data_IF_737229539406
#
_entry.id   IF_737229539406
#
_cell.length_a   1.000
_cell.length_b   1.000
_cell.length_c   1.000
_cell.angle_alpha   90.00
_cell.angle_beta   90.00
_cell.angle_gamma   90.00
#
_symmetry.space_group_name_H-M   'P 1'
#
loop_
_entity.id
_entity.type
_entity.pdbx_description
1 polymer ?
#
# COMPACT_ATOMS: atom_id res chain seq x y z
N UNK A 1 20.23 -15.06 1.51
CA UNK A 1 19.10 -14.06 0.88
C UNK A 1 18.94 -14.83 -0.64
N UNK A 2 17.44 -15.67 -0.48
CA UNK A 2 16.37 -16.42 -1.14
C UNK A 2 16.59 -15.68 -2.45
N UNK A 3 16.99 -16.33 -3.43
CA UNK A 3 16.79 -16.11 -5.02
C UNK A 3 15.19 -16.16 -4.88
N UNK A 4 14.87 -15.16 -6.04
CA UNK A 4 13.03 -14.67 -5.81
C UNK A 4 12.38 -15.84 -6.92
N UNK A 5 13.39 -16.49 -7.67
CA UNK A 5 12.54 -17.57 -8.72
C UNK A 5 12.07 -18.78 -7.35
N UNK A 6 12.99 -18.61 -6.45
CA UNK A 6 12.49 -20.14 -5.47
C UNK A 6 11.17 -19.80 -4.69
N UNK A 7 10.87 -18.45 -4.53
CA UNK A 7 9.73 -18.20 -4.01
C UNK A 7 8.53 -17.69 -4.93
N UNK A 8 8.90 -18.67 -6.16
CA UNK A 8 7.33 -17.98 -7.26
C UNK A 8 6.68 -19.01 -6.52
N UNK A 9 5.09 -18.28 -6.39
CA UNK A 9 3.58 -18.95 -6.28
C UNK A 9 3.61 -19.14 -5.16
N UNK A 10 4.97 -18.65 -3.90
CA UNK A 10 4.93 -19.05 -2.29
C UNK A 10 4.29 -18.33 -1.66
N UNK A 11 3.28 -18.32 -0.30
CA UNK A 11 2.91 -17.74 0.19
C UNK A 11 3.57 -17.16 1.45
N UNK A 12 3.94 -15.90 2.07
CA UNK A 12 3.93 -15.79 3.09
C UNK A 12 4.02 -17.26 4.56
N UNK A 13 2.99 -17.49 4.73
CA UNK A 13 3.07 -18.84 5.34
C UNK A 13 3.90 -20.19 5.18
N UNK A 14 4.41 -20.49 3.79
CA UNK A 14 5.23 -21.21 3.55
C UNK A 14 6.52 -21.08 3.49
N UNK A 15 6.98 -19.91 4.32
CA UNK A 15 8.52 -19.44 4.10
C UNK A 15 8.35 -19.41 5.43
N UNK A 16 7.92 -18.94 6.20
CA UNK A 16 8.23 -18.09 7.49
C UNK A 16 7.60 -19.04 9.12
N UNK A 17 8.21 -18.90 9.30
CA UNK A 17 7.29 -19.98 10.74
C UNK A 17 6.66 -19.82 11.46
N UNK A 18 5.70 -20.45 12.24
CA UNK A 18 4.52 -20.27 12.96
C UNK A 18 4.64 -19.49 14.37
N UNK A 19 5.82 -19.36 14.79
CA UNK A 19 6.70 -19.14 16.29
C UNK A 19 6.71 -17.22 15.43
N UNK A 20 7.28 -17.10 14.06
CA UNK A 20 7.48 -15.98 13.97
C UNK A 20 5.72 -15.23 13.51
N UNK A 21 4.94 -16.06 12.80
CA UNK A 21 3.67 -15.38 13.22
C UNK A 21 2.67 -15.05 14.34
N UNK A 22 3.58 -15.26 15.18
CA UNK A 22 3.52 -14.46 17.25
C UNK A 22 3.88 -13.72 17.19
N UNK A 23 5.03 -12.93 16.61
CA UNK A 23 5.78 -11.73 17.23
C UNK A 23 5.08 -10.68 17.40
N UNK A 24 5.63 -9.72 17.99
CA UNK A 24 5.02 -8.07 17.86
C UNK A 24 5.42 -7.75 16.71
N UNK A 25 6.37 -8.05 15.88
CA UNK A 25 7.38 -7.47 14.67
C UNK A 25 6.12 -8.10 13.79
N UNK A 26 5.62 -9.17 13.61
CA UNK A 26 4.39 -9.87 12.21
C UNK A 26 3.41 -8.95 12.69
N UNK A 27 2.93 -9.35 13.68
CA UNK A 27 1.45 -8.10 14.51
C UNK A 27 1.58 -6.56 13.45
N UNK A 28 2.47 -6.07 14.09
CA UNK A 28 3.29 -4.86 13.46
C UNK A 28 3.41 -4.40 12.13
N UNK A 29 4.00 -5.49 11.36
CA UNK A 29 4.40 -6.00 9.75
C UNK A 29 3.22 -5.71 9.04
N UNK A 30 2.24 -6.73 9.38
CA UNK A 30 1.01 -7.01 9.32
C UNK A 30 0.19 -5.70 9.06
N UNK A 31 0.02 -5.34 9.73
CA UNK A 31 -0.92 -4.36 10.25
C UNK A 31 -0.41 -2.99 9.18
N UNK A 32 0.62 -2.75 9.44
CA UNK A 32 1.38 -1.27 8.88
C UNK A 32 1.36 -1.94 7.48
N UNK A 33 1.69 -2.73 6.60
CA UNK A 33 1.34 -3.06 5.39
C UNK A 33 0.47 -3.67 4.68
N UNK A 34 -0.61 -4.29 5.66
CA UNK A 34 -1.60 -4.93 4.69
C UNK A 34 -1.25 -6.74 4.41
N UNK A 35 0.02 -7.18 5.06
CA UNK A 35 0.41 -8.44 4.75
C UNK A 35 -0.24 -9.54 5.56
N UNK A 36 -0.95 -10.31 4.94
CA UNK A 36 -1.67 -11.77 5.18
C UNK A 36 -0.47 -12.88 4.92
N UNK A 37 -0.64 -14.01 5.88
CA UNK A 37 0.02 -15.41 5.64
C UNK A 37 -0.11 -15.89 4.17
N UNK A 38 -0.93 -15.36 3.34
CA UNK A 38 -1.46 -16.09 2.21
C UNK A 38 -1.04 -15.00 1.12
N UNK A 39 -0.80 -14.15 1.03
CA UNK A 39 0.15 -13.02 0.48
C UNK A 39 1.82 -13.44 0.09
N UNK A 40 1.71 -13.04 -1.24
CA UNK A 40 3.52 -13.44 -2.14
C UNK A 40 4.66 -13.15 -0.86
N UNK A 41 5.42 -14.27 -0.65
CA UNK A 41 6.51 -14.25 -0.12
C UNK A 41 7.77 -13.58 -1.00
N UNK A 42 7.59 -13.33 -2.27
CA UNK A 42 8.60 -12.47 -2.91
C UNK A 42 8.46 -11.02 -2.79
N UNK A 43 6.95 -10.19 -2.35
CA UNK A 43 6.76 -9.26 -2.00
C UNK A 43 6.97 -8.62 -0.13
N UNK A 44 6.96 -9.43 0.27
CA UNK A 44 7.47 -10.06 1.72
C UNK A 44 9.06 -9.58 2.02
N UNK A 45 9.88 -10.38 0.69
CA UNK A 45 11.10 -10.43 0.94
C UNK A 45 11.66 -9.13 0.47
N UNK A 46 10.95 -8.45 -0.70
CA UNK A 46 11.61 -6.87 -1.34
C UNK A 46 11.00 -6.18 -0.18
N UNK A 47 9.96 -6.05 0.51
CA UNK A 47 9.97 -5.48 2.13
C UNK A 47 10.62 -5.82 2.77
N UNK A 48 11.13 -6.19 3.36
CA UNK A 48 12.24 -6.54 4.25
C UNK A 48 13.46 -5.99 3.62
N UNK A 49 13.79 -6.12 2.49
CA UNK A 49 14.80 -6.21 1.69
C UNK A 49 14.88 -4.18 1.59
N UNK A 50 13.15 -3.66 1.26
CA UNK A 50 13.35 -2.17 1.11
C UNK A 50 13.49 -1.13 2.41
N UNK A 51 12.95 -1.95 3.21
CA UNK A 51 12.52 -1.34 5.00
C UNK A 51 13.71 -1.63 6.01
N UNK A 52 14.58 -2.44 5.89
CA UNK A 52 15.09 -2.91 7.15
C UNK A 52 16.32 -1.87 7.89
N UNK A 53 16.50 -0.64 6.74
CA UNK A 53 16.64 0.41 7.53
C UNK A 53 16.29 1.12 8.16
N UNK A 54 15.00 1.31 7.79
CA UNK A 54 13.68 1.83 8.57
C UNK A 54 13.25 0.98 9.95
N UNK A 55 13.93 -0.21 10.32
CA UNK A 55 13.61 -1.00 11.64
C UNK A 55 13.88 0.27 12.83
N UNK A 56 14.33 0.67 13.17
CA UNK A 56 14.61 1.73 14.19
C UNK A 56 13.72 2.71 14.48
N UNK A 57 13.31 2.94 13.02
CA UNK A 57 12.02 4.13 13.61
C UNK A 57 10.83 3.81 13.01
N UNK A 58 10.27 2.56 13.01
CA UNK A 58 8.87 1.86 13.08
C UNK A 58 8.01 2.48 14.01
N UNK A 59 8.75 2.13 14.92
CA UNK A 59 7.62 2.85 16.31
C UNK A 59 6.89 3.97 16.29
N UNK A 60 7.63 5.16 15.73
CA UNK A 60 7.14 6.03 15.40
C UNK A 60 7.12 7.18 13.89
N UNK A 61 7.70 5.96 13.00
CA UNK A 61 8.08 6.34 11.86
C UNK A 61 8.58 7.85 11.32
N UNK A 62 9.37 8.27 12.45
CA UNK A 62 10.00 9.46 12.37
C UNK A 62 10.63 9.35 11.02
N UNK A 63 11.04 8.26 10.78
CA UNK A 63 12.14 8.85 9.43
C UNK A 63 11.30 8.65 7.74
N UNK A 64 9.83 8.76 8.11
CA UNK A 64 8.98 8.73 6.76
C UNK A 64 8.92 10.82 7.00
N UNK A 65 8.71 10.87 5.82
CA UNK A 65 7.97 12.00 5.42
C UNK A 65 6.66 12.07 5.34
N UNK A 66 5.80 12.81 5.46
CA UNK A 66 4.42 13.06 5.24
C UNK A 66 4.11 14.70 5.17
N UNK A 67 3.21 14.73 4.05
CA UNK A 67 2.51 15.98 3.24
C UNK A 67 2.18 16.98 4.29
N UNK A 68 1.90 18.08 3.68
CA UNK A 68 1.36 19.21 4.72
C UNK A 68 -0.49 19.01 5.17
N UNK A 69 -0.66 18.92 4.09
CA UNK A 69 -2.23 17.94 3.95
C UNK A 69 -2.35 16.28 3.36
N UNK A 70 -3.53 16.20 2.57
CA UNK A 70 -3.46 14.94 2.01
C UNK A 70 -2.47 14.76 1.23
N UNK A 71 -2.72 13.39 0.48
CA UNK A 71 -1.52 13.63 -0.79
C UNK A 71 -2.92 14.34 -2.02
N UNK A 72 -3.74 13.86 -2.43
CA UNK A 72 -4.24 15.22 -3.07
C UNK A 72 -4.22 16.53 -3.29
N UNK A 73 -4.60 17.11 -2.24
CA UNK A 73 -3.94 18.54 -2.68
C UNK A 73 -2.93 19.42 -2.24
N UNK A 74 -1.72 17.97 -1.83
CA UNK A 74 -0.29 18.66 -1.45
C UNK A 74 0.96 18.06 -2.99
N UNK A 75 0.33 16.95 -3.30
CA UNK A 75 0.98 16.49 -4.86
C UNK A 75 -0.02 16.42 -6.15
N UNK A 76 -1.06 15.86 -6.01
CA UNK A 76 -1.54 15.30 -7.00
C UNK A 76 -2.10 16.16 -7.93
N UNK A 77 -3.24 17.45 -7.13
CA UNK A 77 -3.54 18.95 -7.28
C UNK A 77 -2.71 19.43 -8.28
N UNK A 78 -1.51 19.93 -7.45
CA UNK A 78 -0.71 20.91 -7.92
C UNK A 78 0.21 20.40 -9.20
N UNK A 79 0.36 19.49 -9.28
CA UNK A 79 0.86 18.88 -10.32
C UNK A 79 0.00 18.63 -11.53
N UNK A 80 -0.94 18.21 -11.61
CA UNK A 80 -2.24 18.23 -12.47
C UNK A 80 -2.23 19.76 -12.98
N UNK A 81 -2.64 20.16 -12.03
CA UNK A 81 -2.76 21.86 -12.46
C UNK A 81 -1.64 22.29 -13.27
N UNK A 82 -0.11 21.94 -12.78
CA UNK A 82 0.81 22.66 -13.54
C UNK A 82 0.77 21.63 -14.96
N UNK A 83 0.79 20.94 -15.40
CA UNK A 83 0.58 19.95 -16.44
C UNK A 83 -0.22 20.28 -17.17
N UNK A 84 -1.65 20.75 -16.84
CA UNK A 84 -2.73 21.67 -17.93
C UNK A 84 -2.10 22.48 -18.33
N UNK A 85 -1.56 23.29 -17.11
CA UNK A 85 -0.95 24.51 -17.37
C UNK A 85 0.19 24.55 -18.99
N UNK A 86 0.73 23.32 -18.78
CA UNK A 86 2.24 22.81 -19.96
C UNK A 86 1.24 22.15 -21.29
N UNK A 87 0.15 22.10 -21.27
CA UNK A 87 -0.57 22.20 -22.31
C UNK A 87 -1.23 20.41 -22.73
N UNK A 88 -0.95 19.68 -21.23
CA UNK A 88 -1.30 18.56 -21.24
C UNK A 88 -3.03 18.39 -21.27
N UNK A 89 -3.45 17.34 -21.96
CA UNK A 89 -4.96 17.53 -21.89
C UNK A 89 -5.07 16.42 -21.18
N UNK A 90 -6.12 16.74 -19.92
CA UNK A 90 -6.75 15.08 -18.95
C UNK A 90 -8.22 15.32 -19.84
N UNK A 91 -8.31 14.26 -20.11
CA UNK A 91 -10.04 13.54 -20.38
C UNK A 91 -10.86 12.59 -19.24
N UNK A 92 -11.27 13.10 -18.57
CA UNK A 92 -12.17 12.44 -17.60
C UNK A 92 -13.43 11.17 -17.96
N UNK A 93 -14.00 10.68 -17.57
CA UNK A 93 -14.79 9.85 -18.18
C UNK A 93 -15.22 8.87 -18.90
N UNK A 94 -13.81 9.23 -19.44
CA UNK A 94 -13.59 8.02 -20.59
C UNK A 94 -12.94 6.66 -19.98
N UNK A 95 -13.72 5.44 -20.32
CA UNK A 95 -13.02 4.10 -20.39
C UNK A 95 -12.32 3.85 -21.54
N UNK A 96 -10.82 3.63 -21.27
CA UNK A 96 -9.99 2.72 -22.14
C UNK A 96 -10.80 1.32 -22.48
N UNK A 97 -10.98 0.72 -23.28
CA UNK A 97 -11.27 -1.02 -23.65
C UNK A 97 -10.21 -1.35 -23.79
N UNK A 98 -9.35 -0.82 -24.67
CA UNK A 98 -8.07 -1.73 -25.04
C UNK A 98 -7.17 -0.60 -25.83
N UNK A 99 -5.70 -1.72 -25.45
CA UNK A 99 -4.91 -1.03 -26.38
C UNK A 99 -4.62 -2.21 -27.80
N UNK A 100 -4.31 -2.09 -28.78
CA UNK A 100 -3.92 -2.74 -29.79
C UNK A 100 -2.38 -2.89 -29.81
N UNK A 101 -2.25 -3.99 -30.12
CA UNK A 101 -0.49 -4.13 -30.36
C UNK A 101 -0.17 -4.86 -31.16
N UNK A 102 0.81 -4.62 -32.15
CA UNK A 102 0.85 -5.46 -33.09
C UNK A 102 2.40 -6.23 -32.64
N UNK A 103 2.48 -7.62 -32.59
CA UNK A 103 3.11 -8.46 -31.62
C UNK A 103 4.55 -8.42 -33.06
N UNK A 104 3.96 -8.67 -34.50
CA UNK A 104 4.73 -9.06 -35.40
C UNK A 104 6.01 -8.67 -35.62
N UNK A 105 7.07 -9.73 -36.13
CA UNK A 105 8.38 -9.71 -35.90
C UNK A 105 9.01 -9.31 -35.48
N UNK A 106 8.52 -9.74 -33.64
CA UNK A 106 9.93 -9.79 -32.72
C UNK A 106 9.74 -8.23 -32.06
N UNK A 107 8.69 -7.33 -32.49
CA UNK A 107 8.44 -6.24 -32.01
C UNK A 107 7.07 -6.11 -31.20
N UNK A 108 7.09 -4.50 -30.41
CA UNK A 108 5.81 -4.85 -29.76
C UNK A 108 5.90 -3.33 -29.99
N UNK A 109 4.24 -3.20 -30.78
CA UNK A 109 4.02 -1.86 -31.62
C UNK A 109 2.60 -1.31 -30.53
N UNK A 110 2.32 -0.55 -29.97
CA UNK A 110 1.11 0.14 -30.11
C UNK A 110 0.32 0.46 -31.00
N UNK A 111 -0.78 0.31 -31.54
CA UNK A 111 -1.09 1.03 -32.79
C UNK A 111 -2.82 1.88 -33.19
N UNK A 112 -3.49 1.17 -31.77
CA UNK A 112 -4.89 1.89 -31.45
C UNK A 112 -5.53 1.76 -29.95
N UNK A 113 -5.44 2.93 -29.63
CA UNK A 113 -6.71 2.95 -28.51
C UNK A 113 -8.16 3.11 -28.67
N UNK A 114 -8.87 1.90 -28.26
CA UNK A 114 -10.25 1.65 -27.99
C UNK A 114 -10.42 2.38 -26.75
N UNK A 115 -11.85 3.16 -26.64
CA UNK A 115 -12.31 3.60 -25.39
C UNK A 115 -13.81 3.51 -25.56
N UNK A 116 -14.83 3.81 -24.78
CA UNK A 116 -15.98 3.94 -24.29
C UNK A 116 -15.97 5.55 -23.45
N UNK A 117 -16.74 6.43 -24.19
CA UNK A 117 -16.81 7.55 -23.52
C UNK A 117 -18.69 8.34 -23.97
N UNK A 118 -18.82 8.08 -22.61
CA UNK A 118 -20.68 8.12 -22.79
C UNK A 118 -21.59 7.01 -23.40
N UNK A 119 -20.61 5.93 -22.85
CA UNK A 119 -21.35 4.20 -23.87
C UNK A 119 -21.20 4.61 -25.47
N UNK A 120 -20.53 5.52 -25.95
CA UNK A 120 -20.34 5.57 -27.72
C UNK A 120 -18.83 4.91 -27.50
N UNK A 121 -18.57 3.91 -28.55
CA UNK A 121 -17.22 3.42 -28.59
C UNK A 121 -16.37 5.11 -29.77
N UNK A 122 -15.47 4.62 -29.34
CA UNK A 122 -14.24 5.63 -30.09
C UNK A 122 -12.87 5.19 -30.17
N UNK A 123 -12.32 5.42 -30.19
CA UNK A 123 -10.77 5.45 -30.64
C UNK A 123 -9.78 6.22 -31.75
N UNK A 124 -8.29 6.03 -31.40
CA UNK A 124 -7.22 6.93 -31.33
C UNK A 124 -6.45 5.70 -32.24
N UNK A 125 -5.68 6.22 -33.67
CA UNK A 125 -4.54 5.56 -34.21
C UNK A 125 -3.21 6.33 -33.45
N UNK A 126 -2.28 4.90 -33.31
CA UNK A 126 -1.17 5.56 -32.66
C UNK A 126 0.04 5.11 -33.60
N UNK A 127 0.49 6.23 -34.22
CA UNK A 127 1.98 6.08 -35.33
C UNK A 127 2.89 5.41 -34.38
N UNK A 128 4.06 4.95 -34.96
CA UNK A 128 5.00 4.20 -34.30
C UNK A 128 6.20 5.34 -33.34
N UNK A 129 5.80 6.28 -33.97
CA UNK A 129 6.64 7.74 -33.29
C UNK A 129 5.90 8.39 -31.50
N UNK A 130 4.56 7.63 -32.02
CA UNK A 130 3.51 7.91 -30.61
C UNK A 130 3.50 7.11 -29.56
N UNK A 131 3.99 7.85 -27.98
CA UNK A 131 4.51 6.56 -26.88
C UNK A 131 2.80 6.42 -26.08
N UNK A 132 3.06 5.52 -25.69
CA UNK A 132 1.59 4.73 -24.64
C UNK A 132 2.28 4.32 -23.65
N UNK A 133 1.70 4.70 -22.91
CA UNK A 133 1.77 4.53 -21.22
C UNK A 133 0.44 4.32 -20.36
N UNK A 134 0.59 2.85 -20.29
CA UNK A 134 -0.70 1.78 -19.33
C UNK A 134 -0.49 1.92 -17.74
N UNK A 135 -1.26 2.52 -17.18
CA UNK A 135 -1.57 1.82 -15.83
C UNK A 135 -2.10 1.11 -15.31
N UNK A 136 -1.43 -0.30 -15.47
CA UNK A 136 -2.30 -1.40 -15.54
C UNK A 136 -2.83 -1.66 -14.28
N UNK A 137 -3.76 -2.46 -14.04
CA UNK A 137 -4.64 -3.01 -12.86
C UNK A 137 -5.11 -1.58 -11.59
N UNK A 138 -5.44 -2.27 -10.94
CA UNK A 138 -5.56 -0.86 -9.58
C UNK A 138 -6.48 -1.42 -8.51
N UNK A 139 -5.65 -1.03 -7.51
CA UNK A 139 -5.70 -1.46 -6.18
C UNK A 139 -7.14 -0.71 -5.63
N UNK A 140 -7.39 0.50 -6.10
CA UNK A 140 -8.96 1.38 -6.26
C UNK A 140 -9.91 1.08 -6.49
N UNK A 141 -10.23 0.07 -7.58
CA UNK A 141 -11.15 -0.23 -8.66
C UNK A 141 -11.92 -0.84 -7.65
N UNK A 142 -13.20 -0.54 -8.36
CA UNK A 142 -14.94 -0.88 -7.51
C UNK A 142 -14.70 -0.04 -5.80
N UNK A 143 -13.84 0.28 -5.31
CA UNK A 143 -13.88 0.58 -4.02
C UNK A 143 -15.12 1.75 -3.88
N UNK A 144 -16.18 0.99 -3.00
CA UNK A 144 -17.37 1.66 -2.61
C UNK A 144 -17.56 2.35 -1.50
N UNK A 145 -18.12 3.79 -1.15
CA UNK A 145 -18.68 4.34 -0.10
C UNK A 145 -19.77 4.12 0.48
N UNK A 146 -19.54 3.68 1.94
CA UNK A 146 -21.27 3.99 2.99
C UNK A 146 -20.58 5.76 2.86
N UNK A 147 -21.74 5.90 4.14
CA UNK A 147 -21.97 6.77 4.83
C UNK A 147 -22.31 6.15 6.42
N UNK A 148 -22.77 7.44 7.22
CA UNK A 148 -22.31 7.19 8.61
C UNK A 148 -23.81 6.08 9.16
N UNK A 149 -24.82 6.15 8.15
CA UNK A 149 -25.53 5.15 8.36
C UNK A 149 -25.83 4.19 7.64
N UNK A 150 -25.20 3.80 6.52
CA UNK A 150 -24.97 3.02 5.49
C UNK A 150 -23.77 2.25 5.41
N UNK A 151 -23.50 0.94 5.49
CA UNK A 151 -22.36 0.13 5.50
C UNK A 151 -22.13 0.36 3.41
N UNK A 152 -20.91 -0.08 3.53
CA UNK A 152 -19.86 0.03 2.19
C UNK A 152 -20.32 -1.18 1.59
N UNK A 153 -20.70 -1.02 -0.11
CA UNK A 153 -20.75 -2.34 0.02
C UNK A 153 -19.68 -2.87 -1.06
N UNK A 154 -20.11 -4.27 -1.02
CA UNK A 154 -18.72 -5.24 -1.97
C UNK A 154 -19.43 -5.17 -3.10
N UNK A 155 -18.46 -4.81 -3.90
CA UNK A 155 -18.32 -4.75 -5.74
C UNK A 155 -16.66 -5.38 -6.44
N UNK A 156 -16.60 -6.19 -6.48
CA UNK A 156 -16.04 -7.44 -6.79
C UNK A 156 -15.84 -7.83 -8.58
N UNK A 157 -17.04 -6.72 -9.05
CA UNK A 157 -17.36 -7.08 -10.46
C UNK A 157 -16.37 -6.63 -11.32
N UNK A 158 -15.38 -7.57 -12.73
CA UNK A 158 -14.26 -6.91 -13.15
C UNK A 158 -15.39 -6.94 -14.30
N UNK A 159 -15.61 -5.31 -14.75
CA UNK A 159 -16.85 -4.93 -16.06
C UNK A 159 -15.94 -4.34 -17.09
N UNK A 160 -16.47 -4.54 -18.31
CA UNK A 160 -16.30 -3.83 -19.49
C UNK A 160 -15.55 -1.95 -19.05
N UNK A 161 -14.17 -1.89 -19.63
CA UNK A 161 -13.89 -0.80 -19.69
C UNK A 161 -13.39 -0.61 -18.08
N UNK A 162 -13.17 -1.59 -17.21
CA UNK A 162 -12.45 -1.31 -16.00
C UNK A 162 -11.20 -1.38 -16.12
N UNK A 163 -10.27 -1.06 -15.14
CA UNK A 163 -8.71 -1.10 -15.40
C UNK A 163 -8.02 -2.69 -15.68
N UNK A 164 -9.01 -3.72 -14.75
CA UNK A 164 -8.62 -5.03 -14.86
C UNK A 164 -9.12 -5.62 -16.26
N UNK A 165 -10.11 -5.34 -16.74
CA UNK A 165 -10.89 -6.03 -17.89
C UNK A 165 -9.49 -5.48 -18.92
N UNK A 166 -9.04 -4.04 -19.08
CA UNK A 166 -8.13 -3.59 -19.77
C UNK A 166 -7.01 -4.46 -20.08
N UNK A 167 -6.36 -4.27 -18.52
CA UNK A 167 -5.38 -5.67 -18.79
C UNK A 167 -5.47 -6.85 -19.57
N UNK A 168 -6.26 -7.73 -18.82
CA UNK A 168 -6.80 -8.88 -19.57
C UNK A 168 -6.82 -8.89 -21.22
N UNK A 169 -7.75 -7.59 -21.63
CA UNK A 169 -6.99 -7.51 -22.86
C UNK A 169 -5.99 -7.16 -23.65
N UNK A 170 -5.60 -6.44 -23.14
CA UNK A 170 -3.73 -6.48 -23.63
C UNK A 170 -2.95 -7.23 -23.11
N UNK A 171 -3.14 -8.58 -22.39
CA UNK A 171 -2.27 -9.49 -22.04
C UNK A 171 -2.88 -10.78 -22.58
N UNK A 172 -4.11 -10.61 -23.30
CA UNK A 172 -4.10 -11.74 -24.31
C UNK A 172 -3.46 -11.61 -25.58
N UNK A 173 -2.93 -10.64 -26.01
CA UNK A 173 -1.93 -9.97 -26.89
C UNK A 173 -0.78 -10.78 -27.32
N UNK A 174 -0.09 -10.67 -25.77
CA UNK A 174 1.58 -11.54 -25.84
C UNK A 174 1.78 -11.63 -24.22
N UNK A 175 2.09 -13.22 -24.00
CA UNK A 175 2.78 -13.09 -22.92
C UNK A 175 3.79 -12.61 -21.94
N UNK A 176 4.30 -11.65 -22.60
CA UNK A 176 4.83 -10.15 -22.11
C UNK A 176 4.08 -9.27 -21.15
N UNK A 177 3.04 -9.26 -21.50
CA UNK A 177 2.02 -8.47 -20.75
C UNK A 177 1.49 -8.66 -19.78
N UNK A 178 1.96 -9.84 -18.87
CA UNK A 178 1.59 -10.28 -17.74
C UNK A 178 0.50 -10.91 -17.69
N UNK A 179 0.12 -11.60 -16.45
CA UNK A 179 -1.47 -12.39 -15.67
C UNK A 179 -2.06 -11.92 -14.92
N UNK A 180 -2.63 -10.66 -15.36
CA UNK A 180 -3.95 -9.83 -14.38
C UNK A 180 -4.72 -10.86 -13.24
N UNK A 181 -5.07 -12.05 -13.90
CA UNK A 181 -6.05 -12.72 -13.19
C UNK A 181 -5.58 -13.31 -11.66
N UNK A 182 -3.80 -13.71 -11.76
CA UNK A 182 -2.90 -13.81 -10.33
C UNK A 182 -3.84 -12.71 -9.49
N UNK A 183 -3.91 -11.23 -9.62
CA UNK A 183 -3.55 -10.61 -8.70
C UNK A 183 -5.14 -9.88 -8.89
N UNK A 184 -6.32 -10.05 -9.66
CA UNK A 184 -7.48 -9.74 -9.24
C UNK A 184 -8.49 -11.27 -9.46
N UNK A 185 -8.03 -12.50 -9.38
CA UNK A 185 -8.61 -13.15 -9.37
C UNK A 185 -9.78 -13.57 -8.10
N UNK A 186 -8.92 -13.59 -6.96
CA UNK A 186 -9.26 -13.91 -5.38
C UNK A 186 -9.70 -12.47 -4.88
N UNK A 187 -10.95 -11.73 -4.81
CA UNK A 187 -11.40 -10.51 -4.11
C UNK A 187 -11.74 -10.76 -2.28
N UNK A 188 -11.21 -12.31 -1.86
CA UNK A 188 -11.86 -12.84 -0.51
C UNK A 188 -10.09 -12.45 -0.03
N UNK A 189 -9.19 -12.81 -0.61
CA UNK A 189 -8.35 -12.78 -0.16
C UNK A 189 -7.41 -10.66 -0.30
N UNK A 190 -7.77 -10.52 -1.18
CA UNK A 190 -7.32 -8.93 -1.25
C UNK A 190 -7.87 -7.82 -0.94
N UNK A 191 -9.42 -8.11 -0.53
CA UNK A 191 -10.24 -6.98 0.08
C UNK A 191 -9.56 -6.84 1.24
N UNK A 192 -10.12 -5.60 2.19
CA UNK A 192 -10.21 -5.19 3.59
C UNK A 192 -11.25 -3.87 3.42
N UNK A 193 -11.94 -3.26 4.51
CA UNK A 193 -12.25 -2.01 4.84
C UNK A 193 -11.55 -1.07 5.93
N UNK A 194 -11.82 0.13 5.31
CA UNK A 194 -11.09 1.36 5.82
C UNK A 194 -12.70 2.17 6.18
N UNK A 195 -12.27 2.81 6.88
CA UNK A 195 -13.55 4.35 7.50
C UNK A 195 -12.39 5.19 7.81
N UNK A 196 -13.06 6.49 6.77
CA UNK A 196 -12.68 7.97 7.74
C UNK A 196 -13.42 8.42 8.44
N UNK A 197 -13.37 9.10 9.65
CA UNK A 197 -13.65 9.46 11.10
C UNK A 197 -13.42 10.94 10.69
N UNK A 198 -14.62 11.90 10.75
CA UNK A 198 -14.34 13.26 11.37
C UNK A 198 -15.23 13.44 13.12
N UNK A 199 -14.33 13.64 13.64
CA UNK A 199 -14.77 13.75 15.12
C UNK A 199 -15.44 15.11 14.92
N UNK A 200 -16.78 15.56 15.93
CA UNK A 200 -17.53 16.47 16.28
C UNK A 200 -17.50 16.79 17.76
N UNK A 201 -16.80 15.61 18.31
CA UNK A 201 -17.16 16.32 19.71
C UNK A 201 -15.54 16.01 20.46
N UNK A 202 -15.57 16.74 21.48
CA UNK A 202 -14.09 17.10 21.96
C UNK A 202 -13.77 15.83 22.58
N UNK A 203 -13.81 15.47 23.45
CA UNK A 203 -13.85 14.08 24.35
C UNK A 203 -13.26 13.04 23.08
N UNK A 204 -13.12 12.90 21.67
CA UNK A 204 -12.72 11.72 20.86
C UNK A 204 -11.50 12.21 20.69
N UNK A 205 -10.73 13.56 20.37
CA UNK A 205 -9.57 13.66 20.27
C UNK A 205 -8.92 13.68 21.48
N UNK A 206 -9.50 13.66 22.71
CA UNK A 206 -8.71 13.77 23.80
C UNK A 206 -8.34 12.63 24.66
N UNK A 207 -9.58 11.52 23.87
CA UNK A 207 -8.83 9.80 23.79
C UNK A 207 -7.84 9.79 22.99
N UNK A 208 -7.77 9.99 21.90
CA UNK A 208 -6.46 10.02 20.76
C UNK A 208 -5.51 11.01 21.50
N UNK A 209 -5.17 12.02 22.73
CA UNK A 209 -4.42 12.32 23.23
C UNK A 209 -3.96 11.18 24.41
N UNK A 210 -4.73 10.98 25.08
CA UNK A 210 -4.38 9.72 26.06
C UNK A 210 -3.65 8.47 25.62
N UNK A 211 -4.09 8.06 24.44
CA UNK A 211 -3.26 7.08 23.92
C UNK A 211 -1.82 7.64 23.36
N UNK A 212 -2.14 7.97 22.47
CA UNK A 212 -0.73 8.66 21.73
C UNK A 212 0.21 9.65 22.38
N UNK A 213 -0.14 9.84 23.57
CA UNK A 213 0.74 10.95 24.41
C UNK A 213 0.78 12.48 23.69
N UNK A 214 -0.07 12.64 22.49
CA UNK A 214 0.30 13.73 21.61
C UNK A 214 -0.85 14.06 21.12
N UNK A 215 -0.84 15.63 21.61
CA UNK A 215 -2.17 16.47 21.07
C UNK A 215 -2.32 16.30 19.48
N UNK A 216 -3.56 16.24 19.15
CA UNK A 216 -3.97 16.15 17.62
C UNK A 216 -3.92 17.34 16.75
N UNK A 217 -4.01 18.42 17.56
CA UNK A 217 -4.29 19.64 17.07
C UNK A 217 -2.91 20.67 17.15
N UNK A 218 -1.41 19.84 17.40
CA UNK A 218 -0.23 20.86 17.86
C UNK A 218 0.38 21.09 16.35
N UNK A 219 -0.35 20.36 15.23
CA UNK A 219 0.00 20.47 14.01
C UNK A 219 1.27 19.93 13.64
N UNK A 220 1.61 18.74 14.08
CA UNK A 220 2.54 17.70 13.82
C UNK A 220 1.85 16.26 13.76
N UNK A 221 2.05 15.84 13.42
CA UNK A 221 1.77 13.76 13.12
C UNK A 221 1.62 13.64 14.23
N UNK A 222 0.54 13.13 14.14
CA UNK A 222 -0.22 12.26 15.48
C UNK A 222 0.18 11.01 16.12
N UNK A 223 0.12 10.34 15.09
CA UNK A 223 0.32 8.65 14.97
C UNK A 223 1.41 8.52 14.31
N UNK A 224 2.76 8.29 14.38
CA UNK A 224 4.06 8.16 13.63
C UNK A 224 3.64 7.13 12.37
N UNK A 225 2.82 6.01 13.21
CA UNK A 225 2.60 4.72 12.29
C UNK A 225 1.04 4.72 12.88
N UNK A 226 0.53 3.34 11.90
CA UNK A 226 -0.89 2.80 12.92
C UNK A 226 -0.68 2.19 14.21
N UNK A 227 -1.81 2.63 15.22
CA UNK A 227 -1.82 2.16 16.61
C UNK A 227 -3.00 0.95 15.96
N UNK A 228 -2.49 -0.43 16.26
CA UNK A 228 -2.83 -1.40 16.25
C UNK A 228 -3.72 -1.88 17.87
N UNK A 229 -4.82 -2.81 17.42
CA UNK A 229 -5.69 -2.96 18.42
C UNK A 229 -5.26 -4.65 18.57
N UNK A 230 -4.43 -4.73 19.19
CA UNK A 230 -3.64 -6.21 19.24
C UNK A 230 -4.86 -7.33 19.72
N UNK A 231 -6.12 -7.25 20.35
CA UNK A 231 -6.98 -7.93 20.47
C UNK A 231 -8.45 -7.62 19.84
N UNK A 232 -8.39 -6.72 18.92
CA UNK A 232 -9.64 -6.76 17.93
C UNK A 232 -9.75 -7.85 17.14
N UNK A 233 -11.06 -7.92 16.90
CA UNK A 233 -11.14 -8.99 16.09
C UNK A 233 -11.09 -9.02 14.71
N UNK A 234 -11.58 -7.68 14.01
CA UNK A 234 -11.21 -7.20 13.00
C UNK A 234 -9.84 -6.59 12.60
N UNK A 235 -8.20 -6.77 13.71
CA UNK A 235 -7.54 -6.26 13.70
C UNK A 235 -7.47 -4.85 12.80
N UNK A 236 -8.33 -4.31 13.94
CA UNK A 236 -8.80 -2.92 13.75
C UNK A 236 -7.15 -1.98 13.95
N UNK A 237 -6.56 -1.32 13.17
CA UNK A 237 -5.83 -0.46 13.10
C UNK A 237 -6.35 1.57 12.99
N UNK A 238 -6.09 2.02 13.39
CA UNK A 238 -5.87 3.87 12.89
C UNK A 238 -5.05 4.46 13.39
N UNK A 239 -5.03 5.67 11.88
CA UNK A 239 -4.42 6.34 11.95
C UNK A 239 -4.27 8.02 12.00
N UNK A 240 -3.90 8.66 12.80
CA UNK A 240 -4.04 10.61 12.76
C UNK A 240 -2.81 11.11 12.10
N UNK A 241 -3.16 11.46 10.69
CA UNK A 241 -1.88 12.29 10.92
C UNK A 241 -2.26 13.82 11.20
N UNK A 242 -1.20 14.78 10.73
CA UNK A 242 -1.20 16.04 10.84
C UNK A 242 -2.60 16.83 10.22
N UNK A 243 -3.05 17.54 11.46
CA UNK A 243 -4.48 18.29 11.50
C UNK A 243 -3.55 19.63 11.35
N UNK A 244 -4.95 20.65 10.56
CA UNK A 244 -6.02 20.05 10.04
C UNK A 244 -5.55 18.96 8.80
N UNK A 245 -5.79 17.87 7.92
CA UNK A 245 -5.58 17.04 6.94
C UNK A 245 -6.00 17.24 6.05
N UNK A 246 -7.10 18.26 5.81
CA UNK A 246 -7.68 19.06 4.80
C UNK A 246 -7.43 20.58 4.51
N UNK A 247 -6.98 21.67 3.44
CA UNK A 247 -7.28 22.61 3.64
C UNK A 247 -8.70 22.94 4.08
N UNK A 248 -9.76 22.88 3.77
CA UNK A 248 -10.97 23.40 3.78
C UNK A 248 -11.72 22.37 5.58
N UNK A 249 -10.59 22.08 6.08
CA UNK A 249 -11.15 21.60 7.89
C UNK A 249 -11.45 22.43 8.65
N UNK A 250 -12.58 22.39 8.98
CA UNK A 250 -12.78 23.45 10.11
C UNK A 250 -11.84 23.00 11.44
N UNK A 251 -11.93 23.68 11.55
CA UNK A 251 -11.29 24.11 13.51
C UNK A 251 -12.09 23.36 14.95
N UNK A 252 -11.25 22.77 15.15
CA UNK A 252 -11.69 21.86 16.31
C UNK A 252 -11.82 20.39 15.49
N UNK A 253 -12.14 20.33 14.27
CA UNK A 253 -12.59 18.86 13.90
C UNK A 253 -10.98 18.14 13.84
N UNK A 254 -11.12 16.58 14.21
CA UNK A 254 -10.14 15.89 13.66
C UNK A 254 -10.64 14.87 13.05
N UNK A 255 -9.48 14.25 11.80
CA UNK A 255 -9.75 13.30 10.53
C UNK A 255 -9.22 12.12 11.29
N UNK A 256 -9.33 11.18 11.98
CA UNK A 256 -8.46 10.12 11.75
C UNK A 256 -9.31 8.85 10.94
N UNK A 257 -8.22 7.69 10.31
CA UNK A 257 -8.40 7.22 9.40
C UNK A 257 -8.65 5.95 10.16
N UNK A 258 -9.18 4.71 9.70
CA UNK A 258 -9.41 3.67 10.54
C UNK A 258 -9.81 2.59 9.01
N UNK A 259 -9.28 1.37 10.00
CA UNK A 259 -9.16 -0.20 8.48
C UNK A 259 -8.99 -1.41 9.34
N UNK A 260 -9.61 -2.64 9.27
CA UNK A 260 -10.01 -3.61 9.41
C UNK A 260 -9.56 -4.25 8.65
N UNK A 261 -8.27 -5.76 8.86
CA UNK A 261 -7.78 -6.22 7.37
C UNK A 261 -8.71 -7.77 7.89
N UNK A 262 -9.83 -7.66 8.96
CA UNK A 262 -10.77 -8.81 8.72
C UNK A 262 -11.72 -8.81 9.19
N UNK A 263 -12.57 -8.07 7.83
CA UNK A 263 -13.65 -7.04 7.48
C UNK A 263 -14.68 -8.32 7.64
N UNK A 264 -14.96 -9.63 7.33
CA UNK A 264 -15.90 -10.51 7.31
C UNK A 264 -16.17 -11.09 8.50
N UNK A 265 -15.59 -11.08 9.63
CA UNK A 265 -15.58 -11.27 11.39
C UNK A 265 -16.72 -10.97 12.01
N UNK A 266 -17.23 -11.12 12.99
CA UNK A 266 -18.13 -10.28 14.00
C UNK A 266 -16.87 -9.48 14.52
N UNK A 267 -17.04 -8.22 14.98
CA UNK A 267 -16.50 -7.34 16.11
C UNK A 267 -16.60 -7.74 17.45
N UNK A 268 -15.91 -6.81 18.36
CA UNK A 268 -15.94 -7.58 19.93
C UNK A 268 -17.15 -7.01 20.43
N UNK A 269 -17.52 -4.99 19.88
CA UNK A 269 -18.61 -4.64 20.75
C UNK A 269 -19.64 -4.93 19.37
N UNK A 270 -19.76 -4.59 18.45
CA UNK A 270 -21.26 -4.45 17.21
C UNK A 270 -21.55 -5.86 17.35
N UNK A 271 -20.78 -7.17 17.39
CA UNK A 271 -20.89 -8.45 16.78
C UNK A 271 -21.55 -8.80 15.37
N UNK A 272 -21.06 -7.39 14.80
CA UNK A 272 -21.45 -7.97 13.37
C UNK A 272 -20.50 -7.46 12.69
N UNK A 273 -19.57 -8.17 10.99
CA UNK A 273 -18.89 -8.14 10.29
C UNK A 273 -18.72 -6.45 10.06
N UNK A 274 -17.08 -5.64 9.99
CA UNK A 274 -16.98 -4.64 9.85
C UNK A 274 -17.53 -4.16 8.11
N UNK A 275 -17.66 -5.30 7.07
CA UNK A 275 -18.14 -4.98 5.86
C UNK A 275 -19.71 -4.53 5.80
N UNK A 276 -20.38 -5.42 6.88
CA UNK A 276 -21.90 -5.59 7.27
C UNK A 276 -22.47 -3.75 8.14
N UNK A 277 -21.63 -3.42 8.57
CA UNK A 277 -21.25 -1.80 9.83
C UNK A 277 -21.75 -0.87 8.75
N UNK A 278 -22.46 0.33 8.97
CA UNK A 278 -22.66 1.65 9.35
C UNK A 278 -21.25 2.47 9.68
N UNK A 279 -21.20 3.90 9.49
CA UNK A 279 -19.96 4.11 10.04
C UNK A 279 -20.42 4.81 11.42
N UNK A 280 -21.39 4.43 11.89
CA UNK A 280 -21.79 4.88 13.35
C UNK A 280 -21.30 3.25 13.87
N UNK A 281 -21.86 2.16 13.73
CA UNK A 281 -21.34 0.91 13.83
C UNK A 281 -19.87 0.48 14.14
N UNK A 282 -19.16 1.28 13.11
CA UNK A 282 -17.41 1.01 13.08
C UNK A 282 -17.01 2.22 14.14
N UNK A 283 -17.58 3.28 14.69
CA UNK A 283 -16.98 4.39 15.46
C UNK A 283 -17.26 3.59 16.74
N UNK A 284 -18.59 2.80 16.93
CA UNK A 284 -19.00 2.23 18.03
C UNK A 284 -17.70 1.03 18.75
N UNK A 285 -17.38 0.16 18.04
CA UNK A 285 -16.33 -0.67 18.06
C UNK A 285 -15.00 0.22 17.98
N UNK A 286 -14.65 1.58 17.67
CA UNK A 286 -13.31 1.87 17.97
C UNK A 286 -13.63 2.48 19.18
N UNK A 287 -14.65 3.43 19.16
CA UNK A 287 -14.71 3.58 20.82
C UNK A 287 -14.85 2.63 21.94
N UNK A 288 -15.10 1.66 21.96
CA UNK A 288 -14.96 0.60 22.81
C UNK A 288 -13.49 -0.27 22.89
N UNK A 289 -12.93 -0.14 21.94
CA UNK A 289 -11.42 -0.03 21.64
C UNK A 289 -10.83 1.29 22.29
N UNK A 290 -11.02 2.16 22.46
CA UNK A 290 -10.55 3.32 23.24
C UNK A 290 -10.95 3.45 24.57
N UNK A 291 -11.81 2.38 24.90
CA UNK A 291 -11.80 2.25 26.47
C UNK A 291 -12.91 3.66 27.00
N UNK A 292 -13.74 3.88 25.96
CA UNK A 292 -14.85 4.51 26.65
C UNK A 292 -16.09 3.85 27.28
N UNK A 293 -16.59 4.17 28.18
CA UNK A 293 -17.49 4.05 29.49
C UNK A 293 -18.61 2.97 28.47
N UNK A 294 -19.41 1.83 28.55
CA UNK A 294 -20.51 1.13 27.62
C UNK A 294 -21.43 1.99 27.57
N UNK A 295 -22.11 2.76 28.64
CA UNK A 295 -22.76 3.66 28.44
C UNK A 295 -22.82 4.85 27.47
N UNK A 296 -21.87 5.87 27.88
CA UNK A 296 -21.32 6.21 26.73
C UNK A 296 -21.10 6.11 25.09
N UNK A 297 -21.00 5.13 24.41
CA UNK A 297 -20.46 4.50 23.50
C UNK A 297 -21.61 5.17 22.79
N UNK A 298 -22.84 4.48 22.70
CA UNK A 298 -23.78 4.89 21.59
C UNK A 298 -24.31 6.56 21.31
N UNK A 299 -24.19 7.59 22.38
CA UNK A 299 -24.56 8.61 22.05
C UNK A 299 -23.37 9.01 21.41
N UNK A 300 -21.86 8.75 21.89
CA UNK A 300 -20.97 9.28 21.27
C UNK A 300 -20.91 9.15 19.89
N UNK A 301 -20.98 7.68 19.96
CA UNK A 301 -20.96 7.57 17.85
C UNK A 301 -22.15 8.06 17.20
N UNK A 302 -23.25 8.42 17.49
CA UNK A 302 -24.23 8.51 17.18
C UNK A 302 -24.25 10.64 17.06
N UNK A 303 -23.55 11.17 17.75
CA UNK A 303 -23.30 12.57 17.60
C UNK A 303 -22.17 12.95 17.83
N UNK A 304 -20.66 12.63 18.30
CA UNK A 304 -19.65 12.92 18.54
C UNK A 304 -18.89 12.71 17.01
N UNK A 305 -19.53 11.93 16.30
CA UNK A 305 -18.61 11.59 14.60
C UNK A 305 -19.28 11.86 14.01
N UNK A 306 -18.66 12.00 12.28
CA UNK A 306 -19.05 10.80 11.03
C UNK A 306 -18.05 10.57 10.72
N UNK A 307 -18.69 9.22 10.22
CA UNK A 307 -17.70 8.36 9.76
C UNK A 307 -18.06 7.66 8.33
N UNK A 308 -17.41 7.39 7.24
CA UNK A 308 -17.57 7.13 6.05
C UNK A 308 -16.95 5.88 5.81
N UNK A 309 -17.64 4.42 5.71
CA UNK A 309 -16.90 3.51 5.59
C UNK A 309 -16.50 3.25 4.01
N UNK A 310 -15.10 2.73 3.87
CA UNK A 310 -15.07 2.29 2.00
C UNK A 310 -14.76 0.91 2.13
N UNK A 311 -15.46 0.29 1.08
CA UNK A 311 -15.12 -0.93 1.11
C UNK A 311 -13.77 -1.30 -0.02
N UNK A 312 -12.68 -1.52 -0.29
CA UNK A 312 -11.81 -2.14 -1.21
C UNK A 312 -11.50 -3.22 -1.84
N UNK A 313 -12.38 -3.42 -2.96
CA UNK A 313 -12.16 -5.56 -2.89
C UNK A 313 -10.53 -5.94 -3.71
N UNK A 314 -9.77 -5.01 -4.16
CA UNK A 314 -8.76 -4.96 -4.61
C UNK A 314 -7.54 -4.34 -3.89
N UNK A 315 -7.41 -3.89 -2.94
CA UNK A 315 -6.47 -3.15 -1.72
C UNK A 315 -5.35 -3.77 -1.97
N UNK A 316 -5.07 -4.88 -1.54
CA UNK A 316 -4.10 -5.44 -1.64
C UNK A 316 -3.87 -6.41 -2.86
N UNK A 317 -4.71 -6.68 -3.62
CA UNK A 317 -3.84 -7.50 -5.08
C UNK A 317 -2.70 -7.77 -5.67
N UNK A 318 -2.10 -6.22 -5.18
CA UNK A 318 -0.64 -6.47 -5.64
C UNK A 318 0.70 -7.83 -4.88
N UNK A 319 0.16 -8.10 -3.80
CA UNK A 319 0.48 -9.09 -2.80
C UNK A 319 0.03 -9.79 -3.03
N UNK A 320 -0.85 -10.58 -4.23
CA UNK A 320 -1.29 -11.42 -4.40
C UNK A 320 0.14 -12.67 -4.86
N UNK A 321 0.04 -14.39 -4.17
CA UNK A 321 1.33 -14.89 -4.50
C UNK A 321 1.28 -14.87 -6.24
N UNK A 322 2.93 -14.59 -6.53
CA UNK A 322 2.76 -14.24 -7.83
C UNK A 322 4.34 -15.36 -8.41
N UNK A 323 4.36 -15.79 -9.80
CA UNK A 323 5.67 -15.52 -10.06
C UNK A 323 6.29 -15.11 -10.97
N UNK A 324 7.68 -14.43 -11.66
CA UNK A 324 8.41 -14.08 -12.07
C UNK A 324 7.65 -14.05 -13.29
N UNK A 325 7.25 -12.89 -13.98
CA UNK A 325 6.75 -12.56 -15.66
C UNK A 325 4.97 -12.09 -15.02
N UNK A 326 4.79 -12.20 -14.20
CA UNK A 326 3.11 -12.21 -14.13
C UNK A 326 2.74 -10.45 -14.13
N UNK A 327 4.01 -9.56 -13.75
CA UNK A 327 3.81 -8.31 -13.57
C UNK A 327 4.47 -8.09 -15.17
N UNK A 328 4.53 -7.15 -15.77
CA UNK A 328 5.11 -7.28 -17.67
C UNK A 328 6.03 -6.55 -16.79
N UNK A 329 7.37 -6.03 -17.55
CA UNK A 329 8.41 -4.99 -16.99
C UNK A 329 7.88 -3.79 -17.37
N UNK A 330 8.12 -2.52 -17.19
CA UNK A 330 8.06 -1.28 -17.63
C UNK A 330 8.17 -1.38 -19.10
N UNK A 331 9.14 -1.46 -19.82
CA UNK A 331 9.26 -1.65 -20.95
C UNK A 331 9.41 -3.45 -21.19
N UNK A 332 8.66 -3.95 -21.91
CA UNK A 332 8.78 -5.55 -22.47
C UNK A 332 9.64 -5.40 -23.11
N UNK A 333 10.15 -6.39 -23.28
CA UNK A 333 11.43 -6.73 -24.37
C UNK A 333 10.86 -6.29 -25.69
N UNK A 334 11.37 -5.83 -26.83
CA UNK A 334 10.54 -5.71 -27.46
C UNK A 334 9.82 -4.59 -28.55
N UNK A 335 9.59 -3.98 -27.18
CA UNK A 335 8.80 -2.61 -27.20
C UNK A 335 9.05 -1.57 -27.74
N UNK A 336 8.50 -1.07 -28.54
CA UNK A 336 8.53 0.56 -29.12
C UNK A 336 8.07 1.09 -28.99
N UNK A 337 6.97 1.61 -28.50
CA UNK A 337 6.54 2.66 -28.15
C UNK A 337 5.50 2.62 -27.04
N UNK A 338 5.51 1.40 -26.52
CA UNK A 338 4.59 1.13 -25.25
C UNK A 338 4.92 0.56 -24.02
N UNK A 339 4.91 1.40 -22.94
CA UNK A 339 5.30 0.72 -21.42
C UNK A 339 4.21 0.87 -20.23
N UNK A 340 4.43 0.20 -19.56
CA UNK A 340 3.14 -0.16 -18.40
C UNK A 340 3.71 0.65 -17.20
N UNK A 341 3.04 1.20 -16.37
CA UNK A 341 3.43 1.89 -15.33
C UNK A 341 2.35 1.42 -14.16
N UNK A 342 3.13 2.16 -12.49
CA UNK A 342 2.68 1.90 -11.39
C UNK A 342 2.63 0.21 -11.16
N UNK A 343 2.13 -0.14 -9.86
CA UNK A 343 1.72 -0.93 -8.73
C UNK A 343 1.66 -2.24 -9.43
N UNK A 344 1.66 -2.31 -10.97
CA UNK A 344 1.69 -3.80 -11.58
C UNK A 344 2.60 -4.26 -12.40
N UNK A 345 3.43 -2.92 -12.62
CA UNK A 345 4.60 -2.94 -13.51
C UNK A 345 5.62 -3.98 -12.79
N UNK A 346 6.62 -4.03 -13.67
CA UNK A 346 7.88 -5.20 -12.56
C UNK A 346 9.34 -4.14 -13.01
N UNK A 347 9.37 -3.55 -11.80
CA UNK A 347 10.89 -3.01 -11.58
C UNK A 347 11.76 -3.28 -10.93
N UNK A 348 13.29 -3.96 -11.29
CA UNK A 348 13.81 -4.36 -9.91
C UNK A 348 14.02 -4.11 -8.94
N UNK A 349 14.75 -4.46 -8.01
CA UNK A 349 15.07 -4.09 -6.40
C UNK A 349 14.27 -2.82 -5.98
N UNK A 350 12.81 -2.74 -5.96
CA UNK A 350 11.87 -1.66 -5.33
C UNK A 350 10.37 -2.76 -4.95
N UNK A 351 9.77 -2.03 -4.27
CA UNK A 351 8.42 -2.47 -3.67
C UNK A 351 7.11 -1.97 -3.97
N UNK A 352 6.28 -2.77 -4.36
CA UNK A 352 5.12 -2.00 -4.43
C UNK A 352 4.29 -1.30 -3.40
N UNK A 353 3.28 -0.62 -3.54
CA UNK A 353 2.10 -0.11 -2.41
C UNK A 353 3.16 1.32 -2.04
N UNK A 354 4.31 1.63 -2.85
CA UNK A 354 5.00 2.95 -2.74
C UNK A 354 4.63 4.22 -3.61
N UNK A 355 4.69 5.54 -3.43
CA UNK A 355 4.45 6.50 -4.45
C UNK A 355 6.04 6.28 -5.23
N UNK A 356 6.89 6.24 -4.82
CA UNK A 356 8.50 6.31 -5.50
C UNK A 356 8.33 5.28 -6.07
N UNK A 357 7.50 3.82 -6.18
CA UNK A 357 7.38 2.80 -6.53
C UNK A 357 6.82 3.62 -8.92
N UNK A 358 5.86 4.10 -8.05
CA UNK A 358 5.25 4.95 -9.58
C UNK A 358 6.16 5.77 -10.18
N UNK A 359 6.63 6.50 -9.29
CA UNK A 359 7.34 7.40 -10.01
C UNK A 359 8.82 6.93 -10.80
N UNK A 360 9.13 5.57 -10.13
CA UNK A 360 10.17 5.23 -10.47
C UNK A 360 9.96 4.08 -12.02
N UNK A 361 8.92 3.93 -12.02
CA UNK A 361 8.44 2.85 -13.79
C UNK A 361 8.03 3.87 -14.32
N UNK A 362 7.60 5.18 -14.10
CA UNK A 362 7.50 6.05 -15.36
C UNK A 362 8.54 6.91 -15.58
N UNK A 363 9.42 6.65 -15.13
CA UNK A 363 11.24 7.27 -15.01
C UNK A 363 11.71 6.47 -15.86
N UNK A 364 11.60 5.11 -15.59
CA UNK A 364 12.10 4.09 -16.66
C UNK A 364 11.61 4.21 -17.69
N UNK A 365 10.25 4.33 -17.29
CA UNK A 365 9.63 4.52 -19.25
C UNK A 365 9.85 5.12 -19.93
N UNK A 366 10.22 6.39 -19.30
CA UNK A 366 10.43 7.72 -20.15
C UNK A 366 11.42 7.72 -20.76
N UNK A 367 12.55 7.19 -19.65
CA UNK A 367 14.28 7.46 -20.43
C UNK A 367 14.42 6.04 -21.04
N UNK A 368 13.60 4.46 -21.33
CA UNK A 368 13.84 3.79 -22.28
C UNK A 368 13.35 4.00 -23.46
N UNK A 369 12.17 4.53 -23.43
CA UNK A 369 11.52 4.72 -24.92
C UNK A 369 11.87 6.11 -25.80
N UNK A 370 12.52 6.73 -24.87
CA UNK A 370 13.16 8.34 -25.49
C UNK A 370 14.46 8.15 -25.20
N UNK A 371 14.95 6.93 -25.06
CA UNK A 371 16.66 6.54 -25.52
C UNK A 371 17.60 7.99 -24.76
N UNK A 372 17.13 7.85 -23.33
CA UNK A 372 17.81 9.36 -22.57
C UNK A 372 18.80 8.82 -21.80
N UNK A 373 20.28 8.75 -21.91
CA UNK A 373 20.78 8.71 -21.11
C UNK A 373 20.90 8.56 -19.56
N UNK A 374 20.05 8.40 -19.07
CA UNK A 374 19.89 9.12 -17.52
C UNK A 374 19.76 7.59 -16.85
N UNK A 375 20.46 7.50 -15.88
CA UNK A 375 19.72 6.27 -14.72
C UNK A 375 18.77 6.48 -13.60
N UNK A 376 17.69 5.67 -13.59
CA UNK A 376 16.96 6.19 -12.91
C UNK A 376 17.61 5.93 -11.23
N UNK A 377 17.34 7.17 -10.24
CA UNK A 377 18.02 6.90 -8.74
C UNK A 377 17.86 5.34 -8.63
N UNK A 378 18.64 5.28 -7.93
CA UNK A 378 18.47 3.91 -7.15
C UNK A 378 18.27 3.92 -5.68
N UNK A 379 17.26 2.50 -5.28
CA UNK A 379 16.71 2.38 -3.88
C UNK A 379 17.75 2.47 -3.33
N UNK A 380 18.08 2.67 -1.94
CA UNK A 380 18.63 2.78 -1.05
C UNK A 380 19.22 1.04 -0.54
N UNK A 381 20.21 0.52 -1.00
CA UNK A 381 20.27 -0.70 -0.80
C UNK A 381 20.83 -1.56 0.72
N UNK A 382 19.58 -1.05 1.86
CA UNK A 382 20.27 -1.62 2.86
C UNK A 382 20.24 -2.69 3.37
N UNK A 383 20.34 -3.25 2.48
CA UNK A 383 20.41 -5.06 3.24
C UNK A 383 22.20 -5.71 2.67
N UNK A 384 23.05 -4.58 2.13
CA UNK A 384 23.79 -4.52 1.75
C UNK A 384 24.88 -3.67 2.43
N UNK A 385 24.48 -3.27 3.94
CA UNK A 385 24.96 -2.51 4.71
C UNK A 385 24.80 -3.37 5.70
N UNK A 386 25.80 -3.92 6.05
CA UNK A 386 25.80 -4.67 7.56
C UNK A 386 25.99 -3.97 8.74
N UNK A 387 25.75 -2.78 9.18
CA UNK A 387 25.88 -1.88 10.05
C UNK A 387 24.18 -1.66 10.07
N UNK A 388 23.74 -1.53 8.84
CA UNK A 388 22.08 -1.76 9.01
C UNK A 388 21.43 -2.67 9.57
N UNK A 389 21.86 -4.10 8.70
CA UNK A 389 21.50 -5.28 9.53
C UNK A 389 21.64 -5.72 11.10
N UNK A 390 22.75 -5.04 11.04
CA UNK A 390 23.38 -5.52 12.67
C UNK A 390 22.46 -4.80 13.91
N UNK A 391 21.98 -3.12 13.32
CA UNK A 391 21.40 -2.68 14.13
C UNK A 391 19.77 -2.82 14.19
N UNK A 392 19.17 -3.75 12.85
CA UNK A 392 17.78 -4.18 12.95
C UNK A 392 18.06 -5.39 13.75
N UNK A 393 18.83 -6.32 13.54
CA UNK A 393 18.68 -7.13 14.87
C UNK A 393 18.70 -7.48 16.20
N UNK A 394 19.73 -5.65 16.44
CA UNK A 394 19.37 -5.48 17.60
C UNK A 394 18.07 -4.93 18.65
N UNK A 395 17.48 -4.05 17.58
CA UNK A 395 16.35 -3.70 17.71
C UNK A 395 15.29 -4.75 17.62
N UNK A 396 15.48 -5.60 17.36
CA UNK A 396 14.11 -7.03 16.73
C UNK A 396 14.34 -7.84 17.83
N UNK A 397 15.60 -7.36 18.60
CA UNK A 397 15.88 -8.47 20.07
C UNK A 397 15.60 -7.96 20.79
N UNK A 398 15.04 -6.85 21.19
CA UNK A 398 14.84 -5.80 22.64
C UNK A 398 15.98 -5.77 23.41
N UNK A 399 17.21 -5.77 23.09
CA UNK A 399 18.51 -5.57 23.25
C UNK A 399 18.71 -6.86 23.94
N UNK A 400 18.49 -8.06 23.72
CA UNK A 400 18.96 -9.09 23.97
C UNK A 400 19.97 -9.61 23.18
N UNK A 401 20.95 -10.30 24.01
CA UNK A 401 22.13 -10.49 23.22
C UNK A 401 22.02 -11.61 22.56
N UNK A 402 22.79 -11.88 21.50
CA UNK A 402 22.49 -12.89 20.28
C UNK A 402 22.67 -14.82 21.35
N UNK A 403 22.18 -15.54 20.81
CA UNK A 403 22.28 -16.87 21.25
C UNK A 403 24.24 -17.31 21.07
N UNK A 404 24.37 -17.84 22.03
CA UNK A 404 26.12 -18.18 22.80
C UNK A 404 26.91 -16.59 22.42
N UNK A 405 26.55 -15.73 23.11
CA UNK A 405 27.02 -14.36 22.45
C UNK A 405 28.60 -14.64 23.25
N UNK A 406 28.87 -15.21 24.47
CA UNK A 406 30.06 -15.66 24.87
C UNK A 406 31.14 -16.15 24.00
N UNK A 407 30.60 -17.05 22.99
CA UNK A 407 31.69 -17.66 22.11
C UNK A 407 31.93 -16.99 20.48
N UNK A 408 31.10 -15.93 20.48
CA UNK A 408 30.63 -15.34 19.39
C UNK A 408 31.56 -14.26 19.68
N UNK A 409 31.59 -14.06 20.77
CA UNK A 409 32.49 -12.53 21.30
C UNK A 409 34.00 -13.54 20.91
N UNK A 410 34.24 -14.27 21.67
CA UNK A 410 35.65 -14.65 21.90
C UNK A 410 36.20 -15.19 20.17
N UNK A 411 35.53 -15.29 19.36
CA UNK A 411 35.17 -15.53 18.24
C UNK A 411 35.83 -14.53 17.08
N UNK A 412 34.88 -13.22 17.58
CA UNK A 412 35.08 -11.98 16.91
C UNK A 412 36.09 -10.90 17.32
N UNK A 413 37.01 -11.21 18.63
CA UNK A 413 37.60 -10.58 19.10
C UNK A 413 38.73 -10.19 18.57
N UNK A 414 38.76 -8.52 18.09
CA UNK A 414 39.96 -7.96 17.63
C UNK A 414 39.39 -7.84 16.02
N UNK A 415 38.35 -8.22 15.08
CA UNK A 415 37.19 -8.29 13.93
C UNK A 415 36.44 -6.50 14.12
N UNK A 416 36.46 -5.61 13.00
CA UNK A 416 35.83 -5.21 12.28
C UNK A 416 34.14 -5.04 12.94
N UNK A 417 34.03 -6.84 12.64
CA UNK A 417 32.90 -7.12 12.89
C UNK A 417 32.38 -7.63 14.54
N UNK A 418 33.62 -7.52 15.39
CA UNK A 418 33.52 -7.88 16.65
C UNK A 418 33.11 -6.74 17.11
N UNK A 419 33.76 -5.65 16.75
CA UNK A 419 33.80 -4.32 17.26
C UNK A 419 32.09 -3.64 17.02
N UNK A 420 31.73 -4.18 15.64
CA UNK A 420 30.26 -3.88 15.34
C UNK A 420 29.00 -4.23 16.06
N UNK A 421 29.40 -6.05 16.52
CA UNK A 421 28.42 -6.29 17.62
C UNK A 421 28.27 -6.17 18.60
N UNK A 422 29.69 -5.54 19.49
CA UNK A 422 29.52 -4.87 20.55
C UNK A 422 29.12 -3.79 20.49
N UNK A 423 29.42 -2.79 20.02
CA UNK A 423 28.43 -1.46 19.52
C UNK A 423 26.94 -1.62 19.81
N UNK A 424 26.41 -2.17 19.14
CA UNK A 424 25.10 -2.64 19.26
C UNK A 424 24.81 -3.30 19.96
N UNK A 425 25.14 -4.16 20.50
CA UNK A 425 24.81 -5.22 22.22
C UNK A 425 24.66 -6.19 21.62
N UNK A 426 24.32 -6.35 20.41
CA UNK A 426 24.74 -8.18 20.13
C UNK A 426 25.40 -9.14 20.78
N UNK A 427 26.73 -8.89 21.76
CA UNK A 427 27.68 -9.54 22.65
C UNK A 427 27.65 -8.88 23.63
#
# INVERSE_FOLDING_TARGET
LTDEEKLDGRTIGDVLSADFMKSNFWLFWRSMFAFETWHSAIEMKRYLARFVHQILGLKDLHTLKFTRFNQQESLSLPLATWLAGQGVVFRHDVRVTNVQVDTSGGTKVATRIDWLENGQAGGVTIDRADLVFVTNGSMVENSRWGDHHTPAPVDATIAEGSVWQLWRNIAEQDPAFGRPDVFCGDTTKSRWESATVTTLDARIPALVHKVTGRDPFSGRTVTGGPVTIADSAWLMSWVVSRQPHFKAQPEGQMVAWLYGLFSDVPGDYVKKPMQDCTGEEITREWLFHMGVPLDEIDDMAATGAVTHPCMMPFITAQFMPRATGDRPHVVPHGSVNLAFLGQFAETPRDTVFTTEYSVRTAMEAVYTLLDIDRAVPEVFGSIYDVRMLLQAAAELRDGRKVPASGVVRHLATGTEIGDLLERYGLI
#
